data_IF_141847925963
#
_entry.id   IF_141847925963
#
_cell.length_a   1.000
_cell.length_b   1.000
_cell.length_c   1.000
_cell.angle_alpha   90.00
_cell.angle_beta   90.00
_cell.angle_gamma   90.00
#
_symmetry.space_group_name_H-M   'P 1'
#
loop_
_entity.id
_entity.type
_entity.pdbx_description
1 polymer ?
#
# COMPACT_ATOMS: atom_id res chain seq x y z
N UNK A 1 27.05 11.86 14.17
CA UNK A 1 27.00 10.84 13.10
C UNK A 1 27.28 9.39 12.92
N UNK A 2 27.94 9.07 13.65
CA UNK A 2 28.13 7.49 13.65
C UNK A 2 27.00 6.66 14.49
N UNK A 3 25.84 7.50 15.31
CA UNK A 3 25.04 7.14 16.42
C UNK A 3 23.98 7.13 15.20
N UNK A 4 23.66 7.86 14.56
CA UNK A 4 22.05 7.76 13.36
C UNK A 4 22.36 6.48 12.54
N UNK A 5 24.30 7.10 11.67
CA UNK A 5 24.04 5.87 10.79
C UNK A 5 24.01 4.68 11.33
N UNK A 6 24.72 4.15 12.57
CA UNK A 6 24.51 2.74 13.27
C UNK A 6 23.14 2.45 13.47
N UNK A 7 22.22 3.36 13.57
CA UNK A 7 21.00 3.39 14.39
C UNK A 7 20.01 3.05 13.20
N UNK A 8 20.70 3.27 11.88
CA UNK A 8 19.56 3.00 10.46
C UNK A 8 20.69 1.79 10.02
N UNK A 9 21.61 1.64 10.03
CA UNK A 9 22.35 0.92 9.31
C UNK A 9 21.96 -0.74 10.52
N UNK A 10 21.73 -0.71 11.80
CA UNK A 10 21.15 -1.72 12.30
C UNK A 10 19.80 -2.03 12.66
N UNK A 11 18.80 -1.20 11.27
CA UNK A 11 17.51 -1.35 10.98
C UNK A 11 17.33 -2.53 9.63
N UNK A 12 18.51 -2.30 9.01
CA UNK A 12 17.92 -3.27 7.82
C UNK A 12 18.10 -4.54 7.71
N UNK A 13 17.66 -5.72 7.19
CA UNK A 13 16.79 -6.59 7.39
C UNK A 13 16.00 -7.09 8.68
N UNK A 14 15.34 -5.80 9.38
CA UNK A 14 14.23 -6.20 10.47
C UNK A 14 12.99 -6.34 9.43
N UNK A 15 12.02 -7.23 10.53
CA UNK A 15 10.94 -7.22 9.49
C UNK A 15 10.09 -5.63 10.26
N UNK A 16 9.80 -4.93 9.61
CA UNK A 16 8.74 -3.56 10.30
C UNK A 16 7.79 -4.00 11.31
N UNK A 17 7.30 -3.51 11.85
CA UNK A 17 6.08 -3.99 12.82
C UNK A 17 4.60 -3.17 11.60
N UNK A 18 4.82 -2.92 11.10
CA UNK A 18 3.67 -2.31 9.74
C UNK A 18 4.36 -2.82 8.87
N UNK A 19 3.65 -3.15 7.74
CA UNK A 19 3.76 -3.11 6.29
C UNK A 19 2.19 -3.40 5.56
N UNK A 20 2.54 -2.92 4.36
CA UNK A 20 1.63 -2.19 3.16
C UNK A 20 0.41 -3.41 2.53
N UNK A 21 -0.50 -3.29 2.71
CA UNK A 21 -1.66 -4.12 2.47
C UNK A 21 -0.96 -4.81 1.21
N UNK A 22 -1.61 -6.57 1.05
CA UNK A 22 -0.89 -6.60 -0.09
C UNK A 22 0.14 -7.43 -0.29
N UNK A 23 1.42 -7.33 0.69
CA UNK A 23 2.92 -7.35 0.63
C UNK A 23 2.57 -8.47 1.85
N UNK A 24 3.75 -9.15 0.70
CA UNK A 24 4.30 -10.55 1.88
C UNK A 24 5.58 -10.03 2.75
N UNK A 25 5.83 -9.97 4.29
CA UNK A 25 7.40 -9.75 4.27
C UNK A 25 7.38 -11.18 4.86
N UNK A 26 8.57 -11.48 4.76
CA UNK A 26 9.15 -13.04 5.52
C UNK A 26 10.83 -12.56 6.07
N UNK A 27 11.00 -12.83 7.16
CA UNK A 27 12.20 -13.00 7.78
C UNK A 27 12.89 -13.98 7.13
N UNK A 28 14.15 -14.37 6.67
CA UNK A 28 14.92 -15.58 5.92
C UNK A 28 16.45 -14.84 6.90
N UNK A 29 16.66 -15.67 7.86
CA UNK A 29 17.89 -15.33 8.83
C UNK A 29 18.21 -13.88 8.59
N UNK A 30 19.55 -13.72 8.43
CA UNK A 30 19.72 -12.31 8.38
C UNK A 30 19.09 -11.52 6.74
N UNK A 31 18.38 -11.69 6.11
CA UNK A 31 17.61 -11.34 4.84
C UNK A 31 16.16 -10.91 5.36
N UNK A 32 15.26 -10.23 5.13
CA UNK A 32 14.28 -9.59 4.75
C UNK A 32 13.99 -9.61 3.39
N UNK A 33 12.73 -10.53 2.67
CA UNK A 33 12.18 -10.31 1.44
C UNK A 33 10.50 -9.86 1.74
N UNK A 34 10.60 -8.78 0.85
CA UNK A 34 8.60 -8.33 0.51
C UNK A 34 8.79 -8.64 -0.51
N UNK A 35 7.63 -9.40 -0.78
CA UNK A 35 7.08 -9.76 -2.11
C UNK A 35 5.72 -9.10 -2.39
N UNK A 36 5.79 -7.92 -3.28
CA UNK A 36 4.46 -6.65 -3.60
C UNK A 36 3.05 -7.62 -4.63
N UNK A 37 3.82 -8.72 -4.68
CA UNK A 37 2.87 -9.68 -6.13
C UNK A 37 3.43 -8.98 -7.36
N UNK A 38 4.11 -8.30 -7.95
CA UNK A 38 4.51 -7.55 -9.09
C UNK A 38 5.82 -8.03 -8.83
N UNK A 39 6.81 -7.71 -7.51
CA UNK A 39 7.79 -7.26 -8.07
C UNK A 39 8.27 -8.29 -6.48
N UNK A 40 9.63 -7.91 -6.19
CA UNK A 40 9.91 -7.74 -4.37
C UNK A 40 11.13 -7.13 -4.40
N UNK A 41 11.52 -6.74 -3.14
CA UNK A 41 12.40 -6.40 -2.57
C UNK A 41 13.62 -7.02 -1.55
N UNK A 42 14.75 -7.26 -1.16
CA UNK A 42 15.67 -7.78 -0.62
C UNK A 42 16.42 -6.55 0.41
N UNK A 43 16.73 -7.01 1.43
CA UNK A 43 17.26 -6.39 2.76
C UNK A 43 18.21 -7.38 3.55
N UNK A 44 19.10 -6.71 4.00
CA UNK A 44 19.50 -7.66 4.89
C UNK A 44 20.49 -7.21 5.93
N UNK A 45 20.37 -7.79 6.83
CA UNK A 45 21.53 -6.73 8.40
C UNK A 45 23.09 -7.47 8.14
N UNK A 46 23.91 -6.68 8.66
CA UNK A 46 25.13 -6.89 8.49
C UNK A 46 25.56 -8.59 8.44
N UNK A 47 26.26 -8.99 7.58
CA UNK A 47 26.72 -10.91 7.58
C UNK A 47 27.39 -10.83 8.42
N UNK A 48 27.47 -11.80 8.98
CA UNK A 48 28.71 -12.63 10.15
C UNK A 48 29.60 -13.28 8.80
N UNK A 49 30.76 -12.88 9.57
CA UNK A 49 32.17 -13.92 9.35
C UNK A 49 31.77 -15.52 8.99
N UNK A 50 32.01 -16.06 7.70
CA UNK A 50 31.30 -17.17 7.52
C UNK A 50 30.23 -18.00 7.31
N UNK A 51 28.96 -17.13 7.00
CA UNK A 51 28.03 -17.15 6.07
C UNK A 51 27.86 -17.37 4.89
N UNK A 52 27.47 -18.65 5.17
CA UNK A 52 27.33 -19.10 3.39
C UNK A 52 26.40 -18.61 2.82
N UNK A 53 27.08 -17.48 1.67
CA UNK A 53 26.71 -16.30 1.36
C UNK A 53 25.72 -16.78 -0.27
N UNK A 54 26.68 -18.18 -0.55
CA UNK A 54 25.81 -18.38 -1.89
C UNK A 54 24.51 -19.16 -2.06
N UNK A 55 24.39 -20.03 -0.59
CA UNK A 55 23.43 -20.54 0.50
C UNK A 55 22.43 -19.92 0.19
N UNK A 56 22.53 -18.72 0.85
CA UNK A 56 21.64 -17.32 0.88
C UNK A 56 21.11 -16.52 -0.75
N UNK A 57 21.65 -16.31 -1.31
CA UNK A 57 21.31 -15.89 -2.29
C UNK A 57 20.43 -16.83 -3.41
N UNK A 58 20.82 -18.20 -2.99
CA UNK A 58 19.93 -19.01 -3.57
C UNK A 58 18.58 -19.57 -3.22
N UNK A 59 18.28 -19.20 -1.93
CA UNK A 59 17.15 -19.14 -1.40
C UNK A 59 16.69 -18.22 -1.84
N UNK A 60 16.91 -16.73 -1.98
CA UNK A 60 16.48 -15.64 -1.91
C UNK A 60 15.45 -15.77 -3.81
N UNK A 61 16.93 -16.35 -4.19
CA UNK A 61 16.47 -16.54 -6.22
C UNK A 61 15.13 -17.92 -5.97
N UNK A 62 15.13 -18.84 -5.07
CA UNK A 62 14.06 -19.58 -5.22
C UNK A 62 12.62 -18.95 -5.04
N UNK A 63 12.95 -18.52 -3.42
CA UNK A 63 11.25 -17.47 -2.76
C UNK A 63 10.61 -16.78 -4.10
N UNK A 64 11.74 -16.28 -5.02
CA UNK A 64 10.96 -15.22 -5.64
C UNK A 64 10.53 -16.17 -7.02
N UNK A 65 11.29 -17.16 -7.35
CA UNK A 65 10.43 -18.19 -8.36
C UNK A 65 9.44 -18.62 -8.10
N UNK A 66 9.94 -19.25 -7.14
CA UNK A 66 7.94 -19.72 -6.95
C UNK A 66 6.68 -18.85 -6.70
N UNK A 67 6.89 -17.09 -6.95
CA UNK A 67 6.26 -16.20 -7.10
C UNK A 67 5.82 -15.57 -8.23
N UNK A 68 6.96 -15.77 -9.45
CA UNK A 68 7.18 -15.01 -10.67
C UNK A 68 7.57 -13.58 -10.69
N UNK A 69 8.20 -13.15 -9.35
CA UNK A 69 8.53 -12.20 -9.11
C UNK A 69 10.30 -11.73 -9.71
N UNK A 70 10.11 -9.90 -10.05
CA UNK A 70 11.93 -9.56 -9.98
C UNK A 70 11.86 -9.30 -8.81
N UNK A 71 13.34 -9.03 -8.29
CA UNK A 71 13.46 -8.97 -7.44
C UNK A 71 14.70 -7.45 -7.43
N UNK A 72 14.77 -6.70 -6.43
CA UNK A 72 16.06 -6.02 -6.27
C UNK A 72 16.43 -6.06 -5.19
N UNK A 73 17.97 -6.15 -4.82
CA UNK A 73 18.59 -6.19 -3.79
C UNK A 73 19.42 -5.10 -3.45
N UNK A 74 18.98 -4.54 -2.30
CA UNK A 74 20.25 -3.59 -2.12
C UNK A 74 21.44 -3.69 -1.31
N UNK A 75 22.66 -3.77 -1.80
CA UNK A 75 23.88 -3.48 -1.04
C UNK A 75 24.68 -2.21 -0.91
N UNK A 76 25.30 -2.03 0.43
CA UNK A 76 25.73 -1.31 0.92
C UNK A 76 27.68 -1.10 0.79
N UNK A 77 27.73 -0.09 0.60
CA UNK A 77 29.27 0.09 0.21
C UNK A 77 30.00 -0.61 1.56
N UNK A 78 29.28 -0.19 2.23
CA UNK A 78 30.27 -1.05 3.60
C UNK A 78 30.20 -2.43 3.97
N UNK A 79 29.38 -3.19 3.04
CA UNK A 79 28.87 -4.43 3.29
C UNK A 79 30.37 -5.25 2.60
N UNK A 80 30.26 -6.77 3.02
CA UNK A 80 30.83 -7.79 2.52
C UNK A 80 31.44 -7.74 1.16
N UNK A 81 32.25 -7.44 0.64
CA UNK A 81 32.22 -7.55 -1.09
C UNK A 81 32.04 -8.73 -1.92
N UNK A 82 32.16 -10.07 -0.78
CA UNK A 82 31.53 -11.49 -1.06
C UNK A 82 30.30 -11.59 -1.90
N UNK A 83 29.67 -10.54 -0.95
CA UNK A 83 28.29 -10.70 -1.51
C UNK A 83 27.60 -10.09 -2.51
N UNK A 84 28.68 -8.72 -3.10
CA UNK A 84 28.23 -8.67 -4.75
C UNK A 84 29.19 -8.96 -5.60
N UNK A 85 29.61 -9.84 -5.49
CA UNK A 85 30.21 -11.37 -6.46
C UNK A 85 29.73 -12.31 -6.05
N UNK A 86 28.83 -12.71 -5.03
CA UNK A 86 28.17 -14.00 -5.24
C UNK A 86 26.46 -13.38 -6.19
N UNK A 87 26.06 -12.62 -5.73
CA UNK A 87 25.32 -12.04 -6.31
C UNK A 87 25.13 -11.98 -8.11
N UNK A 88 26.59 -11.67 -8.45
CA UNK A 88 26.81 -11.33 -10.12
C UNK A 88 27.17 -12.62 -10.50
N UNK A 89 27.67 -13.53 -9.52
CA UNK A 89 27.65 -15.17 -9.75
C UNK A 89 26.38 -15.97 -10.43
N UNK A 90 25.38 -15.56 -9.50
CA UNK A 90 24.21 -16.15 -9.49
C UNK A 90 23.36 -15.49 -10.78
N UNK A 91 23.87 -14.41 -11.48
CA UNK A 91 23.30 -14.18 -12.29
C UNK A 91 22.21 -12.96 -11.95
N UNK A 92 22.42 -12.06 -11.02
CA UNK A 92 21.68 -10.47 -10.63
C UNK A 92 23.24 -9.30 -11.48
N UNK A 93 22.05 -8.23 -11.72
CA UNK A 93 22.91 -7.75 -12.71
C UNK A 93 22.78 -6.10 -11.45
N UNK A 94 24.09 -5.57 -11.71
CA UNK A 94 23.83 -4.52 -10.52
C UNK A 94 23.35 -2.83 -11.60
N UNK A 95 22.20 -2.53 -10.72
CA UNK A 95 21.88 -1.08 -11.42
C UNK A 95 21.89 0.11 -11.20
N UNK A 96 21.33 0.76 -10.58
CA UNK A 96 21.82 2.27 -9.28
C UNK A 96 22.89 1.95 -8.45
N UNK A 97 23.18 3.06 -8.82
CA UNK A 97 24.61 3.47 -7.31
C UNK A 97 23.94 4.99 -6.39
N UNK A 98 23.49 5.00 -5.60
CA UNK A 98 23.45 5.87 -5.08
C UNK A 98 23.79 6.59 -3.14
N UNK A 99 24.10 7.68 -3.00
CA UNK A 99 24.90 7.88 -1.80
C UNK A 99 23.33 8.00 -0.60
N UNK A 100 23.67 7.06 0.41
CA UNK A 100 22.83 7.53 1.62
C UNK A 100 23.18 8.33 2.41
N UNK A 101 22.31 9.61 2.69
CA UNK A 101 22.29 11.14 3.37
C UNK A 101 21.46 10.59 4.43
N UNK A 102 21.95 11.52 5.37
CA UNK A 102 21.46 11.75 6.54
C UNK A 102 21.35 13.24 7.22
N UNK A 103 20.57 13.88 7.54
CA UNK A 103 20.42 15.55 7.84
C UNK A 103 19.51 15.44 9.38
N UNK A 104 20.33 16.03 10.53
CA UNK A 104 19.59 16.28 11.97
C UNK A 104 18.56 17.12 11.47
N UNK A 105 17.33 16.46 12.32
CA UNK A 105 16.49 17.92 13.06
C UNK A 105 16.45 19.17 13.34
N UNK A 106 15.89 19.74 12.61
CA UNK A 106 16.32 21.53 12.41
C UNK A 106 15.42 21.77 13.55
N UNK A 107 15.53 23.17 14.70
CA UNK A 107 14.81 23.33 15.98
C UNK A 107 13.53 24.20 14.93
N UNK A 108 12.22 23.61 15.87
CA UNK A 108 11.34 24.13 14.99
C UNK A 108 9.64 23.62 16.22
N UNK A 109 9.00 24.56 16.42
CA UNK A 109 7.85 24.09 17.15
C UNK A 109 6.80 23.27 16.45
N UNK A 110 6.76 22.26 16.75
CA UNK A 110 6.12 20.80 16.25
C UNK A 110 4.67 21.68 16.21
N UNK A 111 4.08 20.95 15.10
CA UNK A 111 2.39 21.40 14.86
C UNK A 111 1.91 22.90 14.77
N UNK A 112 3.14 23.88 14.32
CA UNK A 112 2.62 24.87 13.53
C UNK A 112 2.69 24.68 12.17
N UNK A 113 2.09 24.54 11.40
CA UNK A 113 1.91 24.57 9.90
C UNK A 113 2.77 26.21 9.59
N UNK A 114 3.78 25.91 9.34
CA UNK A 114 5.01 27.19 9.12
C UNK A 114 4.79 26.76 7.36
N UNK A 115 4.05 27.93 7.34
CA UNK A 115 4.52 27.84 5.06
C UNK A 115 5.96 27.52 5.06
N UNK A 116 6.25 27.20 4.11
CA UNK A 116 8.02 26.83 3.38
C UNK A 116 7.86 28.01 2.74
N UNK A 117 9.33 28.61 2.51
CA UNK A 117 9.53 30.22 2.17
C UNK A 117 9.93 30.01 0.51
N UNK A 118 9.46 30.74 0.17
CA UNK A 118 10.17 30.65 -1.33
C UNK A 118 8.25 30.21 -1.90
N UNK A 119 7.56 30.01 -2.17
CA UNK A 119 6.40 29.47 -2.76
C UNK A 119 6.13 28.20 -2.82
N UNK A 120 7.06 27.44 -1.38
CA UNK A 120 7.01 26.36 -1.46
C UNK A 120 5.23 26.00 -0.62
N UNK A 121 4.64 25.46 -0.63
CA UNK A 121 3.66 24.72 -0.09
C UNK A 121 3.36 23.73 0.75
N UNK A 122 2.55 23.38 1.95
CA UNK A 122 2.48 21.85 1.87
C UNK A 122 1.09 21.66 1.48
N UNK A 123 0.74 20.01 0.55
CA UNK A 123 -0.10 20.07 -0.03
C UNK A 123 -1.69 19.92 0.37
N UNK A 124 -1.74 20.27 1.67
CA UNK A 124 -3.28 20.31 2.96
C UNK A 124 -3.32 22.03 2.58
N UNK A 125 -3.04 22.81 1.95
CA UNK A 125 -2.81 24.54 1.69
C UNK A 125 -3.32 24.38 0.52
N UNK A 126 -3.30 23.33 -0.95
CA UNK A 126 -3.50 23.60 -1.99
C UNK A 126 -4.05 22.22 -2.29
N UNK A 127 -4.96 21.79 -1.53
CA UNK A 127 -5.75 20.83 -2.11
C UNK A 127 -6.62 20.34 -3.64
N UNK A 128 -7.12 21.80 -3.71
CA UNK A 128 -7.64 22.10 -5.22
C UNK A 128 -6.73 22.07 -6.53
N UNK A 129 -5.26 21.30 -5.79
CA UNK A 129 -4.32 21.17 -6.63
C UNK A 129 -3.92 19.68 -6.73
N UNK A 130 -4.82 19.09 -5.22
CA UNK A 130 -3.97 17.39 -5.64
C UNK A 130 -3.65 16.70 -7.01
N UNK A 131 -4.98 16.88 -7.79
CA UNK A 131 -4.71 15.64 -8.92
C UNK A 131 -3.64 16.49 -9.96
N UNK A 132 -3.22 17.39 -9.89
CA UNK A 132 -1.80 18.08 -10.53
C UNK A 132 -0.92 17.32 -9.60
N UNK A 133 -0.67 18.06 -8.63
CA UNK A 133 0.58 17.53 -7.83
C UNK A 133 1.15 15.80 -8.12
N UNK A 134 -0.12 14.85 -7.89
CA UNK A 134 0.30 13.64 -8.30
C UNK A 134 0.31 13.18 -9.60
N UNK A 135 -0.36 13.84 -10.42
CA UNK A 135 0.29 13.61 -11.62
C UNK A 135 1.81 13.68 -11.92
N UNK A 136 2.46 15.24 -11.08
CA UNK A 136 3.70 15.51 -11.25
C UNK A 136 4.73 14.19 -10.52
N UNK A 137 4.17 13.65 -9.16
CA UNK A 137 4.79 12.93 -8.26
C UNK A 137 5.06 11.59 -8.74
N UNK A 138 3.92 11.18 -9.81
CA UNK A 138 3.86 9.63 -10.16
C UNK A 138 4.51 10.06 -11.46
N UNK A 139 4.68 10.75 -12.40
CA UNK A 139 5.16 11.35 -13.33
C UNK A 139 6.76 11.35 -13.34
N UNK A 140 7.09 11.77 -12.24
CA UNK A 140 8.73 12.03 -11.82
C UNK A 140 9.83 11.31 -12.56
N UNK A 141 10.43 11.76 -13.59
CA UNK A 141 11.55 10.59 -14.43
C UNK A 141 12.68 10.21 -12.97
N UNK A 142 12.81 10.74 -12.00
CA UNK A 142 14.06 10.26 -11.15
C UNK A 142 14.48 9.10 -10.83
N UNK A 143 14.82 8.56 -10.25
CA UNK A 143 15.33 7.60 -9.43
C UNK A 143 14.70 8.12 -8.01
N UNK A 144 14.08 7.82 -7.55
CA UNK A 144 13.06 7.72 -6.34
C UNK A 144 13.76 6.54 -5.49
N UNK A 145 13.92 7.28 -3.67
CA UNK A 145 14.41 6.34 -2.77
C UNK A 145 12.90 5.45 -2.58
N UNK A 146 11.99 6.12 -3.20
CA UNK A 146 10.07 5.15 -2.89
C UNK A 146 9.52 6.03 -3.67
N UNK A 147 9.30 5.65 -5.23
CA UNK A 147 8.77 6.37 -6.04
C UNK A 147 7.39 6.69 -5.42
N UNK A 148 6.37 7.66 -5.64
CA UNK A 148 4.89 8.49 -5.29
C UNK A 148 4.07 6.50 -5.88
N UNK A 149 3.93 6.43 -6.62
CA UNK A 149 3.35 5.47 -7.04
C UNK A 149 3.38 4.39 -6.61
N UNK A 150 4.56 3.71 -5.96
CA UNK A 150 4.72 2.81 -5.44
C UNK A 150 3.94 2.90 -4.01
N UNK A 151 4.69 3.93 -3.79
CA UNK A 151 4.31 4.59 -1.93
C UNK A 151 2.41 4.15 -1.61
N UNK A 152 2.20 4.58 -2.84
CA UNK A 152 -0.13 4.76 -3.07
C UNK A 152 -0.03 3.29 -3.13
N UNK A 153 0.43 2.86 -3.90
CA UNK A 153 0.47 1.51 -4.34
C UNK A 153 0.05 0.13 -2.75
N UNK A 154 0.96 0.65 -2.54
CA UNK A 154 1.31 0.23 -0.52
C UNK A 154 0.38 0.82 0.37
N UNK A 155 -0.36 1.84 0.15
CA UNK A 155 -1.31 2.23 0.56
C UNK A 155 -0.76 2.81 1.66
N UNK A 156 0.13 4.11 1.60
CA UNK A 156 0.30 5.15 2.20
C UNK A 156 -0.52 6.10 1.88
N UNK A 157 -1.26 6.64 3.32
CA UNK A 157 -1.99 8.11 2.53
C UNK A 157 -1.49 8.97 3.48
N UNK A 158 -1.78 10.37 2.54
CA UNK A 158 -1.42 11.66 2.91
C UNK A 158 -2.14 12.28 4.41
N UNK A 159 -3.28 11.33 4.95
CA UNK A 159 -3.58 11.69 6.32
C UNK A 159 -2.91 10.94 7.75
N UNK A 160 -1.73 10.57 7.70
CA UNK A 160 -1.24 9.88 8.57
C UNK A 160 0.39 10.00 8.42
N UNK A 161 0.70 9.41 7.21
CA UNK A 161 2.27 8.90 7.22
C UNK A 161 2.96 9.07 6.01
N UNK A 162 2.59 10.32 5.30
CA UNK A 162 3.23 10.81 3.89
C UNK A 162 3.24 12.56 4.13
N UNK A 163 4.18 13.47 3.81
CA UNK A 163 4.00 14.52 3.85
C UNK A 163 4.60 14.85 2.48
N UNK A 164 3.53 16.36 2.10
CA UNK A 164 3.83 16.41 0.59
C UNK A 164 4.02 17.79 0.19
N UNK A 165 5.18 18.18 0.34
CA UNK A 165 5.21 19.55 -0.17
C UNK A 165 5.60 19.69 -1.67
N UNK A 166 5.05 21.17 -2.40
CA UNK A 166 4.62 21.54 -3.28
C UNK A 166 5.46 22.71 -3.45
N UNK A 167 5.99 23.10 -4.83
CA UNK A 167 6.73 24.51 -5.48
C UNK A 167 5.49 25.16 -6.38
N UNK A 168 4.49 26.39 -5.95
CA UNK A 168 3.76 27.16 -6.93
C UNK A 168 4.79 27.97 -7.42
N UNK A 169 4.70 28.00 -8.60
CA UNK A 169 4.91 28.88 -9.89
C UNK A 169 3.35 29.36 -10.51
N UNK A 170 3.68 31.12 -10.19
CA UNK A 170 2.31 31.45 -10.85
C UNK A 170 1.04 31.02 -10.42
N UNK A 171 1.22 30.56 -9.29
CA UNK A 171 -0.18 29.90 -8.65
C UNK A 171 -0.84 28.56 -9.15
N UNK A 172 0.15 28.06 -9.65
CA UNK A 172 -0.35 26.22 -10.60
C UNK A 172 1.31 25.79 -9.71
N UNK A 173 0.80 24.49 -9.36
CA UNK A 173 2.22 23.10 -8.64
C UNK A 173 2.69 23.03 -10.25
N UNK A 174 3.99 23.10 -9.94
CA UNK A 174 5.34 22.95 -10.60
C UNK A 174 6.59 21.90 -10.41
N UNK A 175 6.42 21.61 -8.86
CA UNK A 175 7.39 20.77 -8.05
C UNK A 175 6.61 19.96 -7.15
N UNK A 176 6.90 18.79 -6.68
CA UNK A 176 6.15 18.07 -5.81
C UNK A 176 7.48 16.87 -4.82
N UNK A 177 7.59 17.04 -3.93
CA UNK A 177 8.63 16.34 -2.97
C UNK A 177 7.80 15.68 -1.93
N UNK A 178 7.61 14.42 -1.45
CA UNK A 178 6.87 13.70 -0.67
C UNK A 178 8.44 13.02 0.26
N UNK A 179 7.53 12.62 1.55
CA UNK A 179 8.58 12.25 2.81
C UNK A 179 7.49 11.05 3.30
N UNK A 180 7.84 10.39 3.64
CA UNK A 180 7.54 8.73 4.18
C UNK A 180 7.37 8.79 5.53
N UNK A 181 7.36 8.86 6.53
CA UNK A 181 7.00 9.01 7.50
C UNK A 181 6.69 7.49 8.44
N UNK A 182 6.75 6.24 8.54
CA UNK A 182 6.65 4.92 9.04
C UNK A 182 6.67 5.43 10.76
N UNK A 183 5.74 5.82 11.95
CA UNK A 183 6.04 6.09 13.26
C UNK A 183 6.75 5.47 13.88
N UNK A 184 7.23 3.87 13.45
CA UNK A 184 7.91 3.11 13.69
C UNK A 184 9.27 2.94 13.21
N UNK A 185 10.19 3.80 13.30
CA UNK A 185 11.19 4.14 12.63
C UNK A 185 11.81 5.21 12.71
N UNK A 186 12.83 5.72 12.94
CA UNK A 186 13.71 6.65 13.87
C UNK A 186 13.38 7.75 12.71
N UNK A 187 13.73 7.76 11.37
CA UNK A 187 14.09 8.53 10.40
C UNK A 187 12.81 8.36 9.65
N UNK A 188 12.77 9.42 9.14
CA UNK A 188 11.54 9.98 7.61
C UNK A 188 12.44 9.92 6.84
N UNK A 189 11.82 9.01 5.62
CA UNK A 189 12.76 8.44 4.41
C UNK A 189 12.11 9.71 3.64
N UNK A 190 12.73 10.48 2.77
CA UNK A 190 12.84 11.14 1.42
C UNK A 190 12.27 10.16 0.24
N UNK A 191 11.37 9.88 -0.08
CA UNK A 191 11.07 9.22 -0.91
C UNK A 191 11.38 9.66 -2.06
N UNK A 192 11.29 11.22 -2.65
CA UNK A 192 11.70 11.84 -3.90
C UNK A 192 11.43 13.00 -4.02
N UNK A 193 11.50 13.86 -4.85
CA UNK A 193 11.94 15.55 -5.38
C UNK A 193 11.71 14.85 -6.53
N UNK A 194 10.30 15.48 -7.22
CA UNK A 194 10.53 16.14 -8.63
C UNK A 194 11.15 17.13 -9.78
N UNK A 195 12.08 17.82 -8.68
CA UNK A 195 13.15 18.77 -9.21
C UNK A 195 13.84 18.62 -8.29
N UNK A 196 15.10 19.18 -9.20
CA UNK A 196 16.49 18.77 -8.59
C UNK A 196 16.75 20.32 -8.25
N UNK A 197 16.18 22.01 -8.99
CA UNK A 197 16.01 23.03 -8.05
C UNK A 197 16.49 23.43 -6.54
N UNK A 198 17.65 23.73 -6.77
CA UNK A 198 18.03 24.58 -5.67
C UNK A 198 17.17 24.91 -4.32
N UNK A 199 16.50 25.77 -4.66
CA UNK A 199 15.43 26.37 -3.65
C UNK A 199 14.58 25.35 -3.49
N UNK A 200 13.83 24.57 -4.18
CA UNK A 200 13.02 23.80 -4.01
C UNK A 200 13.21 23.06 -3.22
N UNK A 201 14.57 21.85 -3.24
CA UNK A 201 15.14 21.07 -2.05
C UNK A 201 16.04 21.57 -0.79
N UNK A 202 16.07 22.53 -1.05
CA UNK A 202 16.78 23.64 0.45
C UNK A 202 15.11 23.64 1.31
N UNK A 203 14.15 24.35 0.33
CA UNK A 203 13.14 24.56 1.43
C UNK A 203 12.00 23.44 1.54
N UNK A 204 12.07 22.43 1.13
CA UNK A 204 10.98 21.06 1.37
C UNK A 204 12.35 20.20 2.04
N UNK A 205 13.24 20.14 2.31
CA UNK A 205 13.76 19.71 3.08
C UNK A 205 13.87 19.70 4.86
N UNK A 206 13.98 21.82 4.00
CA UNK A 206 14.18 22.36 5.99
C UNK A 206 13.10 21.98 6.52
N UNK A 207 11.42 22.43 5.74
CA UNK A 207 10.48 22.45 6.49
C UNK A 207 10.04 20.76 7.07
N UNK A 208 10.26 19.51 5.95
CA UNK A 208 10.45 18.29 7.05
C UNK A 208 11.30 18.65 7.70
N UNK A 209 12.49 18.79 7.89
CA UNK A 209 13.40 18.66 9.39
C UNK A 209 12.73 19.13 10.23
N UNK A 210 11.82 20.58 10.08
CA UNK A 210 11.25 21.01 11.47
C UNK A 210 10.02 20.35 12.02
N UNK A 211 9.30 19.46 11.13
CA UNK A 211 8.19 18.41 11.15
C UNK A 211 8.39 17.43 12.21
N UNK A 212 8.07 16.90 13.61
CA UNK A 212 7.84 16.12 13.53
C UNK A 212 9.04 15.20 14.13
N UNK A 213 10.16 16.37 14.63
CA UNK A 213 11.65 15.86 15.61
C UNK A 213 12.13 14.54 14.94
N UNK A 214 12.36 14.18 14.14
CA UNK A 214 12.67 12.67 13.41
C UNK A 214 13.74 13.46 12.60
N UNK A 215 15.20 13.07 12.29
CA UNK A 215 16.07 13.03 11.61
C UNK A 215 15.32 12.55 9.79
N UNK A 216 16.00 13.44 8.88
CA UNK A 216 15.81 12.55 7.63
C UNK A 216 17.37 11.95 6.96
N UNK A 217 16.34 10.67 6.23
CA UNK A 217 17.27 9.95 5.57
C UNK A 217 16.72 9.95 3.72
N UNK A 218 17.80 10.14 2.88
CA UNK A 218 17.39 10.14 2.08
C UNK A 218 18.18 8.84 0.78
N UNK A 219 18.00 8.84 -0.32
CA UNK A 219 18.85 8.19 -1.39
C UNK A 219 19.11 8.73 -2.35
N UNK A 220 20.30 9.30 -2.71
CA UNK A 220 20.27 10.32 -4.38
C UNK A 220 21.51 9.92 -4.87
N UNK A 221 21.47 10.46 -6.35
CA UNK A 221 23.01 10.57 -6.88
C UNK A 221 22.94 11.75 -7.59
N UNK A 222 23.80 11.89 -8.72
CA UNK A 222 23.81 13.09 -9.76
C UNK A 222 23.77 14.67 -8.65
N UNK A 223 22.85 15.27 -9.04
CA UNK A 223 22.54 16.46 -9.11
C UNK A 223 21.94 16.86 -8.09
N UNK A 224 20.77 15.77 -7.61
CA UNK A 224 20.23 15.78 -6.46
C UNK A 224 20.72 15.54 -5.34
N UNK A 225 22.10 15.21 -5.60
CA UNK A 225 23.17 14.44 -4.19
C UNK A 225 23.41 15.50 -3.69
N UNK A 226 23.97 16.45 -4.92
CA UNK A 226 24.61 17.57 -4.22
C UNK A 226 24.04 18.71 -4.07
N UNK A 227 22.45 18.99 -4.05
CA UNK A 227 21.31 19.57 -3.58
C UNK A 227 21.43 19.48 -1.81
N UNK A 228 21.14 18.27 -1.79
CA UNK A 228 21.21 17.51 -0.76
C UNK A 228 22.23 17.94 0.25
N UNK A 229 23.29 17.75 -0.05
CA UNK A 229 24.23 18.22 0.95
C UNK A 229 24.94 19.39 1.11
N UNK A 230 24.44 20.31 -0.20
CA UNK A 230 24.19 21.79 0.70
C UNK A 230 22.88 22.24 1.33
N UNK A 231 21.94 21.08 0.99
CA UNK A 231 20.78 21.65 2.21
C UNK A 231 21.28 20.98 4.00
N UNK A 232 22.86 20.66 4.26
CA UNK A 232 22.80 20.19 5.29
C UNK A 232 22.65 18.54 5.40
N UNK A 233 22.53 17.75 4.44
CA UNK A 233 22.60 16.36 4.53
C UNK A 233 24.46 16.05 4.77
N UNK A 234 24.39 14.86 5.37
CA UNK A 234 25.80 14.36 5.32
C UNK A 234 25.78 12.84 4.36
N UNK A 235 26.78 12.49 3.60
CA UNK A 235 26.94 11.42 3.49
C UNK A 235 27.26 10.09 4.50
N UNK A 236 26.62 9.34 4.73
CA UNK A 236 26.29 8.06 5.60
C UNK A 236 26.98 6.77 4.94
N UNK A 237 26.08 6.64 3.45
CA UNK A 237 27.17 5.04 3.23
C UNK A 237 26.52 5.52 1.99
N UNK A 238 27.11 4.38 0.89
CA UNK A 238 26.44 4.29 -0.63
C UNK A 238 25.98 3.09 -0.16
N UNK A 239 24.78 3.00 -1.40
CA UNK A 239 24.00 1.72 -1.37
C UNK A 239 23.99 1.58 -3.22
N UNK A 240 23.83 0.47 -3.76
CA UNK A 240 24.05 -0.39 -5.17
C UNK A 240 22.71 -1.18 -5.37
N UNK A 241 21.66 -0.97 -6.12
CA UNK A 241 20.70 -1.84 -6.57
C UNK A 241 21.14 -3.49 -6.97
N UNK A 242 20.96 -4.30 -7.35
CA UNK A 242 21.18 -5.41 -7.74
C UNK A 242 19.75 -6.70 -8.06
N UNK A 243 19.69 -6.54 -9.28
CA UNK A 243 18.17 -7.47 -9.26
C UNK A 243 18.70 -8.25 -10.15
N UNK A 244 17.55 -9.00 -10.04
CA UNK A 244 17.48 -10.60 -10.71
C UNK A 244 15.91 -10.94 -11.32
N UNK A 245 15.57 -11.20 -12.14
CA UNK A 245 14.80 -11.92 -13.08
C UNK A 245 14.11 -13.11 -13.18
N UNK A 246 12.97 -14.22 -12.56
CA UNK A 246 12.88 -15.10 -12.81
C UNK A 246 12.31 -15.22 -13.87
N UNK A 247 12.23 -16.60 -14.91
CA UNK A 247 11.44 -16.96 -16.05
C UNK A 247 10.18 -16.87 -16.17
N UNK A 248 9.36 -15.92 -17.12
CA UNK A 248 8.44 -15.99 -17.13
C UNK A 248 7.48 -14.38 -17.23
N UNK A 249 6.58 -14.29 -17.35
CA UNK A 249 6.05 -12.59 -17.23
C UNK A 249 5.17 -12.47 -15.95
N UNK A 250 6.32 -11.57 -15.05
CA UNK A 250 5.63 -10.96 -13.91
C UNK A 250 4.15 -10.30 -14.18
N UNK A 251 2.95 -10.59 -12.73
CA UNK A 251 2.18 -9.62 -12.66
C UNK A 251 2.34 -8.46 -13.03
N UNK A 252 1.34 -7.51 -13.30
CA UNK A 252 1.94 -6.24 -13.70
C UNK A 252 0.59 -5.52 -12.47
N UNK A 253 -0.19 -6.05 -11.62
CA UNK A 253 -1.06 -5.68 -10.61
C UNK A 253 -0.97 -6.39 -9.04
N UNK A 254 -0.70 -5.43 -7.65
CA UNK A 254 -0.67 -5.57 -6.82
C UNK A 254 -1.90 -6.41 -6.41
N UNK A 255 -1.77 -7.77 -5.70
CA UNK A 255 -2.65 -8.70 -5.47
C UNK A 255 -4.17 -8.04 -4.41
N UNK A 256 -3.23 -7.07 -3.55
CA UNK A 256 -4.22 -6.49 -2.78
C UNK A 256 -4.03 -4.96 -2.67
N UNK A 257 -4.95 -3.83 -2.35
CA UNK A 257 -4.54 -2.70 -2.35
C UNK A 257 -5.52 -1.63 -1.28
N UNK A 258 -4.67 -0.46 -0.26
CA UNK A 258 -5.45 0.71 0.03
C UNK A 258 -6.31 1.20 -1.29
N UNK A 259 -7.80 1.32 -0.87
CA UNK A 259 -8.48 2.80 -1.94
C UNK A 259 -7.82 4.05 -1.38
N UNK A 260 -7.31 5.14 -2.37
CA UNK A 260 -7.50 6.31 -1.74
C UNK A 260 -8.65 6.80 -2.17
N UNK A 261 -9.38 7.33 -0.94
CA UNK A 261 -10.65 8.14 -0.90
C UNK A 261 -10.62 8.83 -2.02
N UNK A 262 -9.41 9.19 -2.31
CA UNK A 262 -9.78 10.76 -3.56
C UNK A 262 -9.34 10.14 -4.91
N UNK A 263 -9.19 9.03 -5.05
CA UNK A 263 -9.21 8.25 -6.43
C UNK A 263 -9.67 7.29 -6.61
N UNK A 264 -9.94 6.14 -5.96
CA UNK A 264 -10.51 4.99 -6.23
C UNK A 264 -11.47 5.07 -5.65
N UNK A 265 -12.23 4.97 -4.34
CA UNK A 265 -13.09 4.76 -3.66
C UNK A 265 -14.15 5.54 -3.97
N UNK A 266 -13.89 7.33 -3.63
CA UNK A 266 -14.63 8.71 -3.85
C UNK A 266 -15.38 7.78 -5.17
N UNK A 267 -14.95 7.42 -6.53
CA UNK A 267 -15.86 7.55 -7.65
C UNK A 267 -16.99 6.20 -7.98
N UNK A 268 -15.92 5.37 -7.23
CA UNK A 268 -16.89 4.15 -6.62
C UNK A 268 -18.32 3.87 -5.65
N UNK A 269 -18.09 4.93 -4.89
CA UNK A 269 -18.94 5.08 -3.95
C UNK A 269 -20.19 5.79 -4.26
N UNK A 270 -19.61 7.21 -4.89
CA UNK A 270 -20.95 7.65 -6.30
C UNK A 270 -21.71 7.41 -6.80
N UNK A 271 -20.34 6.22 -7.96
CA UNK A 271 -21.43 5.22 -8.72
C UNK A 271 -22.48 4.04 -7.85
N UNK A 272 -22.05 3.47 -6.52
CA UNK A 272 -22.88 2.81 -6.02
C UNK A 272 -23.93 3.51 -5.72
N UNK A 273 -24.14 4.66 -4.86
CA UNK A 273 -25.09 5.51 -4.23
C UNK A 273 -25.83 6.15 -5.26
N UNK A 274 -25.59 6.48 -6.97
CA UNK A 274 -26.24 6.73 -7.60
C UNK A 274 -27.04 5.39 -8.46
N UNK A 275 -26.78 4.42 -8.54
CA UNK A 275 -27.10 3.17 -9.07
C UNK A 275 -28.24 2.77 -7.94
N UNK A 276 -27.85 2.49 -7.11
CA UNK A 276 -28.77 1.81 -5.91
C UNK A 276 -29.45 2.36 -5.46
N UNK A 277 -29.64 4.31 -5.37
CA UNK A 277 -30.30 4.61 -4.78
C UNK A 277 -29.96 4.54 -3.16
N UNK A 278 -28.60 4.68 -2.63
CA UNK A 278 -28.26 4.55 -1.54
C UNK A 278 -28.45 5.53 -0.38
N UNK A 279 -29.40 5.36 0.50
CA UNK A 279 -29.82 6.50 1.69
C UNK A 279 -29.36 5.36 2.94
N UNK A 280 -28.02 5.83 3.72
CA UNK A 280 -27.98 5.22 4.40
C UNK A 280 -28.58 6.15 5.83
N UNK A 281 -29.38 5.17 6.52
CA UNK A 281 -30.55 5.32 7.64
C UNK A 281 -30.56 4.39 8.60
N UNK A 282 -30.42 4.39 10.02
CA UNK A 282 -30.99 3.96 10.96
C UNK A 282 -31.86 3.27 11.20
N UNK A 283 -33.23 3.82 10.45
CA UNK A 283 -34.43 3.76 10.82
C UNK A 283 -35.14 3.60 9.72
N UNK A 284 -34.89 4.33 8.55
CA UNK A 284 -35.58 4.29 6.98
C UNK A 284 -34.97 2.90 6.17
N UNK A 285 -35.75 1.87 5.65
CA UNK A 285 -35.15 0.74 5.47
C UNK A 285 -36.16 0.51 4.59
N UNK A 286 -35.80 -0.36 3.03
CA UNK A 286 -34.18 -0.90 3.15
C UNK A 286 -33.04 0.77 2.43
N UNK A 287 -31.83 0.37 2.64
CA UNK A 287 -30.87 1.57 2.33
C UNK A 287 -30.82 1.59 1.21
N UNK A 288 -31.14 0.76 0.33
CA UNK A 288 -30.63 0.34 -0.84
C UNK A 288 -32.11 -0.23 -1.95
N UNK A 289 -31.99 0.34 -3.31
CA UNK A 289 -32.97 -0.46 -4.19
C UNK A 289 -32.01 -1.58 -4.44
N UNK A 290 -32.15 -2.30 -4.17
CA UNK A 290 -31.96 -3.71 -4.37
C UNK A 290 -31.86 -4.31 -5.84
N UNK A 291 -30.52 -4.43 -6.44
CA UNK A 291 -30.41 -4.83 -8.03
C UNK A 291 -31.08 -5.87 -8.55
N UNK A 292 -31.18 -6.23 -9.82
CA UNK A 292 -31.72 -7.62 -10.33
C UNK A 292 -31.05 -8.67 -10.91
N UNK A 293 -30.78 -9.49 -10.92
CA UNK A 293 -31.24 -10.80 -9.55
C UNK A 293 -30.59 -9.72 -8.31
N UNK A 294 -31.98 -10.28 -7.23
CA UNK A 294 -31.13 -10.30 -5.97
C UNK A 294 -31.74 -11.03 -5.03
N UNK A 295 -31.41 -11.40 -3.77
CA UNK A 295 -31.85 -12.10 -2.69
C UNK A 295 -31.30 -11.19 -1.50
N UNK A 296 -32.10 -11.50 -0.77
CA UNK A 296 -31.67 -10.77 0.84
C UNK A 296 -32.02 -11.46 2.19
N UNK A 297 -30.89 -12.08 2.73
CA UNK A 297 -31.21 -13.07 3.95
C UNK A 297 -31.24 -11.95 4.98
N UNK A 298 -32.08 -12.69 6.58
CA UNK A 298 -32.04 -12.00 8.05
C UNK A 298 -30.93 -12.71 8.52
N UNK A 299 -29.42 -12.22 8.82
CA UNK A 299 -28.39 -12.20 9.48
C UNK A 299 -28.77 -13.35 11.03
N UNK A 300 -30.02 -12.87 11.40
CA UNK A 300 -30.57 -13.72 12.48
C UNK A 300 -31.98 -14.29 12.70
N UNK A 301 -32.32 -15.10 11.37
CA UNK A 301 -33.43 -15.90 11.28
C UNK A 301 -33.33 -17.23 11.68
N UNK A 302 -32.23 -17.36 12.91
CA UNK A 302 -32.41 -18.76 13.49
C UNK A 302 -32.68 -18.76 14.91
N UNK A 303 -33.54 -19.13 15.51
CA UNK A 303 -34.16 -19.27 16.63
C UNK A 303 -32.95 -19.92 17.28
N UNK A 304 -31.71 -20.11 17.41
CA UNK A 304 -30.60 -20.72 17.69
C UNK A 304 -29.26 -19.64 17.55
N UNK A 305 -28.54 -19.59 18.28
CA UNK A 305 -27.20 -19.32 18.14
C UNK A 305 -26.53 -19.87 17.17
N UNK A 306 -26.17 -19.60 16.01
CA UNK A 306 -24.86 -20.33 14.83
C UNK A 306 -23.74 -19.61 16.07
N UNK A 307 -22.79 -20.67 16.06
CA UNK A 307 -21.38 -20.43 16.42
C UNK A 307 -20.55 -19.99 14.97
N UNK A 308 -19.91 -18.73 15.32
CA UNK A 308 -18.98 -18.46 14.41
C UNK A 308 -19.79 -17.59 13.09
N UNK A 309 -20.83 -17.56 13.33
CA UNK A 309 -21.49 -17.44 12.10
C UNK A 309 -21.09 -15.99 10.93
N UNK A 310 -20.23 -15.03 12.04
CA UNK A 310 -19.51 -13.67 10.60
C UNK A 310 -18.50 -14.72 9.46
N UNK A 311 -17.97 -15.83 10.32
CA UNK A 311 -16.98 -16.23 9.89
C UNK A 311 -17.23 -17.41 8.47
N UNK A 312 -18.59 -18.08 9.47
CA UNK A 312 -19.33 -18.72 8.06
C UNK A 312 -19.77 -17.71 6.78
N UNK A 313 -20.32 -16.77 7.08
CA UNK A 313 -20.90 -16.00 6.03
C UNK A 313 -20.12 -15.52 5.38
N UNK A 314 -18.85 -15.21 6.06
CA UNK A 314 -17.84 -14.88 5.21
C UNK A 314 -16.96 -16.09 3.86
N UNK A 315 -16.86 -16.52 4.74
CA UNK A 315 -16.58 -18.32 3.81
C UNK A 315 -17.55 -18.50 2.74
N UNK A 316 -18.66 -18.48 2.82
CA UNK A 316 -19.42 -18.91 1.71
C UNK A 316 -19.89 -17.36 0.69
N UNK A 317 -19.39 -16.49 1.41
CA UNK A 317 -19.21 -15.16 0.22
C UNK A 317 -18.04 -15.04 -0.45
N UNK A 318 -16.66 -15.43 0.09
CA UNK A 318 -15.67 -15.26 -0.42
C UNK A 318 -15.54 -16.38 -1.28
N UNK A 319 -16.05 -17.59 -1.48
CA UNK A 319 -16.02 -18.98 -2.12
C UNK A 319 -16.83 -18.33 -3.48
N UNK A 320 -18.08 -18.01 -3.25
CA UNK A 320 -18.60 -17.06 -4.25
C UNK A 320 -17.92 -16.17 -4.97
N UNK A 321 -17.89 -15.21 -4.48
CA UNK A 321 -16.76 -14.11 -5.18
C UNK A 321 -15.44 -14.64 -5.98
N UNK A 322 -14.27 -15.68 -5.58
CA UNK A 322 -14.08 -16.33 -6.16
C UNK A 322 -14.28 -16.90 -7.26
N UNK A 323 -15.45 -17.96 -7.11
CA UNK A 323 -15.67 -18.61 -8.25
C UNK A 323 -16.94 -17.28 -9.51
N UNK A 324 -17.39 -16.09 -8.89
CA UNK A 324 -17.65 -15.42 -9.36
C UNK A 324 -17.44 -14.30 -10.56
N UNK A 325 -16.37 -13.81 -10.11
CA UNK A 325 -15.04 -12.99 -10.08
C UNK A 325 -14.13 -13.62 -11.60
N UNK A 326 -13.96 -13.04 -13.01
CA UNK A 326 -12.76 -13.41 -13.81
C UNK A 326 -11.28 -13.40 -13.52
N UNK A 327 -10.09 -14.16 -13.53
CA UNK A 327 -9.24 -14.12 -13.28
C UNK A 327 -8.62 -12.51 -13.62
N UNK A 328 -7.94 -12.21 -12.91
CA UNK A 328 -7.56 -10.69 -12.77
C UNK A 328 -8.46 -9.73 -12.76
N UNK A 329 -10.08 -10.07 -12.59
CA UNK A 329 -10.82 -9.16 -11.79
C UNK A 329 -10.78 -9.12 -10.09
N UNK A 330 -10.79 -7.47 -9.93
CA UNK A 330 -10.63 -7.01 -8.35
C UNK A 330 -12.16 -7.28 -7.84
N UNK A 331 -12.34 -7.24 -6.64
CA UNK A 331 -13.20 -7.66 -5.81
C UNK A 331 -12.70 -5.95 -4.92
N UNK A 332 -13.81 -4.82 -4.57
CA UNK A 332 -13.54 -3.59 -3.98
C UNK A 332 -14.54 -4.12 -2.71
N UNK A 333 -13.45 -4.49 -1.32
CA UNK A 333 -14.07 -4.14 0.34
C UNK A 333 -14.21 -3.10 0.68
N UNK A 334 -15.67 -2.30 0.97
CA UNK A 334 -16.15 -0.39 1.42
C UNK A 334 -16.52 -1.44 2.70
N UNK A 335 -15.81 0.02 3.61
CA UNK A 335 -16.85 0.15 4.99
C UNK A 335 -17.20 1.55 4.96
N UNK A 336 -18.52 1.56 5.30
CA UNK A 336 -19.29 2.94 5.00
C UNK A 336 -18.32 3.90 6.00
N UNK A 337 -18.00 5.10 5.22
CA UNK A 337 -17.56 6.28 6.02
C UNK A 337 -15.85 5.79 6.51
N UNK A 338 -15.58 4.63 5.98
CA UNK A 338 -14.03 4.06 6.58
C UNK A 338 -13.34 3.97 5.38
N UNK A 339 -12.20 3.38 6.00
CA UNK A 339 -11.01 2.84 4.71
C UNK A 339 -11.83 1.57 3.78
N UNK A 340 -11.32 1.92 2.80
CA UNK A 340 -11.79 0.68 1.46
C UNK A 340 -10.75 0.19 0.95
N UNK A 341 -10.77 -1.03 0.49
CA UNK A 341 -9.91 -1.99 -0.12
C UNK A 341 -10.30 -2.85 -1.49
N UNK A 342 -9.18 -2.49 -2.20
CA UNK A 342 -9.47 -4.00 -3.95
C UNK A 342 -8.06 -4.95 -3.26
N UNK A 343 -8.62 -6.15 -4.23
CA UNK A 343 -8.03 -7.48 -4.18
C UNK A 343 -8.52 -8.11 -5.20
N UNK A 344 -7.47 -8.96 -5.25
CA UNK A 344 -7.85 -10.12 -6.65
C UNK A 344 -7.93 -11.62 -5.61
N UNK A 345 -9.35 -11.83 -5.33
CA UNK A 345 -9.77 -13.84 -5.04
C UNK A 345 -8.84 -14.76 -5.05
N UNK A 346 -8.05 -14.53 -6.22
CA UNK A 346 -7.11 -15.67 -6.34
C UNK A 346 -5.89 -15.38 -6.17
N UNK A 347 -5.41 -14.47 -5.59
CA UNK A 347 -4.10 -13.75 -5.27
C UNK A 347 -3.74 -13.76 -3.44
N UNK A 348 -5.12 -13.51 -3.30
CA UNK A 348 -5.24 -13.67 -1.19
C UNK A 348 -5.85 -14.54 -0.37
N UNK A 349 -5.60 -14.39 0.59
CA UNK A 349 -5.88 -16.03 1.73
C UNK A 349 -5.30 -17.58 0.77
N UNK A 350 -4.47 -17.45 -0.15
CA UNK A 350 -3.52 -18.59 0.05
C UNK A 350 -2.53 -18.88 0.62
N UNK A 351 -1.92 -20.25 1.04
CA UNK A 351 -0.47 -20.49 1.59
C UNK A 351 0.41 -19.08 1.27
N UNK A 352 1.23 -18.46 1.30
CA UNK A 352 2.40 -17.79 1.27
C UNK A 352 2.16 -16.58 0.40
N UNK A 353 0.80 -16.26 0.40
CA UNK A 353 0.25 -15.17 -0.21
C UNK A 353 -0.16 -13.82 0.82
N UNK A 354 -1.05 -12.61 0.73
CA UNK A 354 -1.64 -12.06 1.59
C UNK A 354 -2.14 -12.31 2.15
N UNK A 355 -2.48 -12.17 3.36
CA UNK A 355 -4.62 -11.62 3.83
C UNK A 355 -5.24 -11.28 2.81
N UNK A 356 -6.33 -11.18 2.81
CA UNK A 356 -7.55 -10.68 2.31
C UNK A 356 -7.18 -9.15 2.92
N UNK A 357 -7.49 -8.13 2.37
CA UNK A 357 -7.98 -7.12 3.50
C UNK A 357 -9.41 -7.37 3.95
N UNK A 358 -9.62 -6.01 5.01
CA UNK A 358 -11.23 -5.80 5.25
C UNK A 358 -11.54 -6.80 6.28
N UNK A 359 -12.53 -6.19 7.04
CA UNK A 359 -13.13 -7.11 7.87
C UNK A 359 -14.39 -7.86 7.82
N UNK A 360 -14.20 -8.20 6.59
CA UNK A 360 -15.56 -9.50 6.17
C UNK A 360 -16.49 -9.22 5.81
N UNK A 361 -17.63 -10.20 5.99
CA UNK A 361 -19.12 -9.44 5.34
C UNK A 361 -20.41 -9.26 6.21
N UNK A 362 -19.89 -9.98 7.60
CA UNK A 362 -20.95 -9.44 8.90
C UNK A 362 -20.57 -8.13 9.13
N UNK A 363 -21.83 -7.31 8.56
CA UNK A 363 -22.35 -5.93 9.35
C UNK A 363 -21.58 -5.87 10.99
N UNK A 364 -20.69 -4.92 11.70
CA UNK A 364 -20.80 -4.84 12.99
C UNK A 364 -20.91 -3.60 13.12
N UNK A 365 -21.91 -2.47 13.07
CA UNK A 365 -21.64 -1.59 13.28
C UNK A 365 -22.08 -0.41 11.75
N UNK A 366 -21.51 -0.96 10.58
CA UNK A 366 -21.31 0.23 9.10
C UNK A 366 -21.77 -0.69 8.16
N UNK A 367 -22.28 -0.13 6.89
CA UNK A 367 -22.05 -0.84 5.75
C UNK A 367 -21.12 -1.57 4.87
N UNK A 368 -21.08 -3.03 5.02
CA UNK A 368 -20.23 -3.78 4.80
C UNK A 368 -20.22 -3.62 2.94
N UNK A 369 -19.45 -3.97 2.11
CA UNK A 369 -19.89 -3.73 0.71
C UNK A 369 -19.06 -4.79 0.21
N UNK A 370 -19.14 -5.75 -0.98
CA UNK A 370 -18.42 -6.20 -1.12
C UNK A 370 -18.66 -6.23 -3.01
N UNK A 371 -18.35 -5.41 -3.88
CA UNK A 371 -18.28 -5.01 -5.33
C UNK A 371 -16.99 -5.03 -6.35
N UNK A 372 -18.01 -5.75 -7.93
CA UNK A 372 -17.09 -5.18 -8.72
C UNK A 372 -17.26 -3.99 -9.10
N UNK A 373 -16.10 -3.45 -9.78
CA UNK A 373 -15.95 -2.31 -9.97
C UNK A 373 -16.95 -1.45 -11.06
N UNK A 374 -17.33 -2.52 -12.03
CA UNK A 374 -18.36 -2.69 -12.82
C UNK A 374 -20.17 -2.85 -11.91
N UNK A 375 -19.87 -2.75 -11.14
CA UNK A 375 -21.40 -2.87 -9.77
C UNK A 375 -22.16 -4.31 -10.08
N UNK A 376 -21.69 -4.49 -11.26
CA UNK A 376 -22.06 -6.11 -11.74
C UNK A 376 -22.84 -7.46 -10.98
N UNK A 377 -22.37 -7.54 -9.89
CA UNK A 377 -22.37 -8.09 -8.36
C UNK A 377 -21.65 -7.71 -6.99
N UNK A 378 -22.17 -8.28 -6.37
CA UNK A 378 -21.65 -7.68 -5.17
C UNK A 378 -22.81 -8.32 -4.27
N UNK A 379 -22.37 -7.64 -2.72
CA UNK A 379 -23.37 -7.60 -1.55
C UNK A 379 -23.00 -6.61 -0.57
N UNK A 380 -24.51 -6.57 -0.23
CA UNK A 380 -24.73 -5.65 1.27
C UNK A 380 -25.30 -5.50 2.10
N UNK A 381 -24.15 -6.01 2.95
CA UNK A 381 -24.54 -6.08 4.80
C UNK A 381 -25.11 -4.82 5.29
N UNK A 382 -26.05 -4.82 5.62
CA UNK A 382 -26.94 -3.80 6.66
C UNK A 382 -26.98 -3.99 8.23
N UNK A 383 -25.96 -3.62 9.08
CA UNK A 383 -26.28 -3.14 10.15
C UNK A 383 -27.36 -3.15 11.35
N UNK A 384 -28.39 -2.49 11.02
CA UNK A 384 -29.74 -1.86 11.27
C UNK A 384 -30.59 -2.97 11.06
N UNK A 385 -30.92 -3.16 9.60
CA UNK A 385 -31.92 -3.96 9.34
C UNK A 385 -31.43 -5.49 9.09
N UNK A 386 -30.30 -5.60 10.33
CA UNK A 386 -29.65 -7.27 9.86
C UNK A 386 -29.98 -7.95 8.86
N UNK A 387 -29.31 -7.78 8.10
CA UNK A 387 -29.52 -8.15 6.37
C UNK A 387 -28.41 -8.26 5.39
N UNK A 388 -28.47 -9.27 4.56
CA UNK A 388 -27.58 -9.33 3.36
C UNK A 388 -28.02 -9.69 2.57
N UNK A 389 -27.91 -8.27 1.89
CA UNK A 389 -28.10 -8.39 -0.20
C UNK A 389 -27.32 -8.84 -0.67
N UNK A 390 -27.10 -9.51 -1.39
CA UNK A 390 -26.28 -10.60 -2.36
C UNK A 390 -27.30 -10.73 -4.07
N UNK A 391 -26.53 -9.65 -5.51
CA UNK A 391 -27.46 -10.06 -6.26
C UNK A 391 -25.70 -9.81 -7.24
N UNK A 392 -26.33 -10.02 -8.38
CA UNK A 392 -25.62 -10.70 -9.99
C UNK A 392 -25.78 -11.89 -9.82
N UNK A 393 -25.79 -12.48 -11.25
CA UNK A 393 -26.53 -14.08 -11.55
C UNK A 393 -25.45 -15.26 -10.92
N UNK A 394 -23.81 -14.72 -11.18
CA UNK A 394 -23.15 -15.49 -10.91
C UNK A 394 -22.34 -15.97 -9.57
N UNK A 395 -22.89 -14.62 -8.60
CA UNK A 395 -22.36 -14.67 -7.63
C UNK A 395 -23.69 -15.16 -6.67
N UNK A 396 -25.24 -15.01 -7.00
CA UNK A 396 -26.34 -15.68 -6.29
C UNK A 396 -26.31 -17.39 -6.77
N UNK A 397 -25.84 -17.68 -7.99
CA UNK A 397 -25.62 -19.18 -8.23
C UNK A 397 -24.62 -20.02 -7.54
N UNK A 398 -23.42 -19.22 -6.95
CA UNK A 398 -22.63 -19.75 -5.96
C UNK A 398 -22.94 -19.61 -4.65
N UNK A 399 -24.27 -18.61 -4.33
CA UNK A 399 -24.09 -19.16 -2.63
C UNK A 399 -25.51 -19.07 -2.19
N UNK A 400 -26.35 -18.88 -2.92
CA UNK A 400 -27.97 -18.90 -2.38
C UNK A 400 -28.06 -20.33 -1.91
N UNK A 401 -27.47 -21.26 -2.08
CA UNK A 401 -27.88 -22.39 -1.58
C UNK A 401 -27.46 -22.72 -0.19
N UNK A 402 -26.11 -22.21 -0.14
CA UNK A 402 -25.62 -22.45 1.19
C UNK A 402 -26.00 -21.63 2.28
N UNK A 403 -26.03 -19.96 1.77
CA UNK A 403 -26.86 -18.79 2.60
C UNK A 403 -27.93 -19.23 2.78
N UNK A 404 -28.76 -20.02 2.28
CA UNK A 404 -30.56 -20.30 2.66
C UNK A 404 -30.19 -21.58 3.57
N UNK A 405 -29.45 -22.46 3.53
CA UNK A 405 -28.98 -23.15 4.76
C UNK A 405 -28.32 -23.06 6.02
N UNK A 406 -28.07 -22.20 6.15
CA UNK A 406 -26.78 -21.11 7.27
C UNK A 406 -28.10 -19.81 7.61
N UNK A 407 -29.21 -19.20 7.09
CA UNK A 407 -29.78 -18.17 7.21
C UNK A 407 -31.02 -18.75 6.90
N UNK A 408 -32.35 -19.82 6.58
CA UNK A 408 -33.33 -19.56 5.97
C UNK A 408 -33.26 -19.11 5.22
N UNK A 409 -34.43 -19.00 4.88
CA UNK A 409 -35.07 -18.68 3.28
C UNK A 409 -34.91 -16.87 3.17
N UNK A 410 -34.86 -16.18 2.09
CA UNK A 410 -34.31 -15.47 1.74
C UNK A 410 -35.94 -14.26 1.74
N UNK A 411 -36.03 -13.35 2.69
CA UNK A 411 -36.84 -12.25 3.10
C UNK A 411 -37.33 -11.27 1.91
N UNK A 412 -36.40 -11.64 0.74
CA UNK A 412 -36.74 -11.00 -0.14
C UNK A 412 -36.38 -11.05 -0.95
N UNK A 413 -36.63 -11.22 -2.61
CA UNK A 413 -35.81 -11.45 -4.15
C UNK A 413 -36.75 -10.71 -4.94
N UNK A 414 -35.50 -10.54 -5.60
CA UNK A 414 -36.04 -9.44 -7.35
C UNK A 414 -35.60 -10.03 -8.15
N UNK A 415 -36.84 -11.13 -9.02
CA UNK A 415 -35.84 -11.37 -10.40
C UNK A 415 -36.04 -11.02 -11.93
#
# INVERSE_FOLDING_TARGET
>A
MGERWAEYDGLRGRVPSWHPVGVVVRADGPVVRRHYGTHGTVEHAPLKPGTDIAGLVRHQQEGFAERGEPVEWKVYGHDAPDLSRALTAAGFTPGWERSVLIAEELPGEPDVLVEPRNDIRSLYAVREQAERAWGIAVGSPGPHAVPYAEMIADGASEDGDVYIDVLLQHREVTAVGWVYADLTRPFKVVGGLSSDDAEFVQGCTAHWRTQSSRPLLAEAGGLLRERLLKAGFMEAATVRSYHWRPTGTPEITRPAQFLDWLHDDGPLRDRFQTEFDFKPSTTSLPAISAPVPSAVWHLHAHHRPVPDLPEQIDAIVQRGLLTATKPGEFVYWLDWQHDGYRYDPRRTDLPGRPPRPGKGTYPNGDYYLHLTDDLRLGTFGHPWEQTLTVWGPPLLAAVEAELTELLGEPVRRRG
#
